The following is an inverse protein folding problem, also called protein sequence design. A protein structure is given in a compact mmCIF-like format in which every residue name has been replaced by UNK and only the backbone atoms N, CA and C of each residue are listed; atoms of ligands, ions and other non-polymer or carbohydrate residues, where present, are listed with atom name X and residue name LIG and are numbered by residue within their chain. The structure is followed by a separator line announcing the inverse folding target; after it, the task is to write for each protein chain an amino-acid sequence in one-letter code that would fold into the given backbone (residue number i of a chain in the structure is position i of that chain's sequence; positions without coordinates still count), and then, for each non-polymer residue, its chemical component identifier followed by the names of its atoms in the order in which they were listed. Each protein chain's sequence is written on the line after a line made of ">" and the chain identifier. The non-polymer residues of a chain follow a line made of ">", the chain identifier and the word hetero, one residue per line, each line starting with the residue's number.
data_IF_790797864493
#
_entry.id   IF_790797864493
#
_cell.length_a   1.000
_cell.length_b   1.000
_cell.length_c   1.000
_cell.angle_alpha   90.00
_cell.angle_beta   90.00
_cell.angle_gamma   90.00
#
_symmetry.space_group_name_H-M   'P 1'
#
loop_
_entity.id
_entity.type
_entity.pdbx_description
1 polymer ?
#
# COMPACT_ATOMS: atom_id res chain seq x y z
N UNK A 1 -22.31 10.54 8.71
CA UNK A 1 -21.50 10.65 7.28
C UNK A 1 -21.13 9.69 6.58
N UNK A 2 -21.01 9.73 5.17
CA UNK A 2 -21.11 8.71 4.26
C UNK A 2 -19.98 7.83 4.76
N UNK A 3 -20.29 6.70 4.40
CA UNK A 3 -19.02 5.90 4.95
C UNK A 3 -18.76 5.32 3.34
N UNK A 4 -17.49 5.74 2.93
CA UNK A 4 -16.96 5.91 1.82
C UNK A 4 -16.65 4.67 1.03
N UNK A 5 -15.87 3.71 2.31
CA UNK A 5 -15.62 2.07 1.53
C UNK A 5 -16.87 1.43 1.24
N UNK A 6 -17.62 1.37 1.94
CA UNK A 6 -18.88 0.93 1.60
C UNK A 6 -19.79 1.30 0.51
N UNK A 7 -19.71 2.79 -0.26
CA UNK A 7 -20.78 3.24 -1.26
C UNK A 7 -19.33 2.97 -2.40
N UNK A 8 -18.23 2.86 -2.34
CA UNK A 8 -17.29 2.20 -3.35
C UNK A 8 -17.50 0.76 -3.43
N UNK A 9 -17.95 -0.30 -2.89
CA UNK A 9 -17.97 -1.63 -2.54
C UNK A 9 -19.53 -1.85 -3.30
N UNK A 10 -20.62 -0.98 -2.78
CA UNK A 10 -21.62 -1.28 -3.37
C UNK A 10 -22.47 -0.79 -5.11
N UNK A 11 -21.24 0.24 -5.24
CA UNK A 11 -21.89 1.02 -6.08
C UNK A 11 -20.93 1.60 -7.52
N UNK A 12 -19.69 1.37 -7.02
CA UNK A 12 -18.73 1.76 -8.15
C UNK A 12 -17.77 0.55 -8.43
N UNK A 13 -17.38 -0.66 -7.44
CA UNK A 13 -16.48 -1.57 -7.66
C UNK A 13 -17.23 -2.78 -8.04
N UNK A 14 -18.76 -3.00 -7.44
CA UNK A 14 -19.29 -4.05 -7.35
C UNK A 14 -19.14 -4.84 -6.37
N UNK A 15 -18.10 -4.99 -5.43
CA UNK A 15 -17.32 -6.16 -4.82
C UNK A 15 -17.06 -5.55 -3.12
N UNK A 16 -17.72 -6.46 -2.73
CA UNK A 16 -16.93 -6.32 -0.81
C UNK A 16 -15.90 -6.59 -0.67
N UNK A 17 -14.83 -7.13 -1.51
CA UNK A 17 -13.77 -7.28 -0.92
C UNK A 17 -12.53 -7.00 -2.28
N UNK A 18 -11.55 -7.42 -2.27
CA UNK A 18 -10.27 -7.23 -3.20
C UNK A 18 -10.49 -8.48 -3.75
N UNK A 19 -9.86 -8.62 -5.10
CA UNK A 19 -9.82 -9.60 -5.82
C UNK A 19 -8.83 -10.41 -5.42
N UNK A 20 -7.36 -9.78 -5.28
CA UNK A 20 -6.27 -10.26 -4.64
C UNK A 20 -6.34 -10.55 -2.71
N UNK A 21 -7.49 -10.64 -2.02
CA UNK A 21 -7.43 -10.88 -0.87
C UNK A 21 -7.35 -12.49 -0.26
N UNK A 22 -7.85 -13.07 -0.80
CA UNK A 22 -7.88 -14.42 -1.08
C UNK A 22 -5.79 -15.06 -1.55
N UNK A 23 -5.56 -14.54 -2.32
CA UNK A 23 -4.64 -14.74 -2.91
C UNK A 23 -3.29 -14.07 -1.70
N UNK A 24 -3.78 -13.03 -1.22
CA UNK A 24 -2.41 -12.56 -0.33
C UNK A 24 -2.08 -13.62 1.17
N UNK A 25 -3.69 -13.60 1.67
CA UNK A 25 -3.69 -14.33 2.63
C UNK A 25 -3.26 -15.67 2.82
N UNK A 26 -3.35 -16.85 1.04
CA UNK A 26 -2.87 -17.99 1.21
C UNK A 26 -1.46 -17.72 0.87
N UNK A 27 -1.05 -16.67 0.81
CA UNK A 27 0.57 -16.71 0.53
C UNK A 27 1.17 -15.66 1.42
N UNK A 28 0.53 -15.31 3.02
CA UNK A 28 1.20 -14.65 3.89
C UNK A 28 2.32 -14.87 4.47
N UNK A 29 2.35 -16.12 4.43
CA UNK A 29 3.82 -16.39 5.46
C UNK A 29 5.21 -16.12 4.50
N UNK A 30 5.00 -16.27 3.20
CA UNK A 30 5.78 -16.38 2.05
C UNK A 30 6.17 -15.07 1.93
N UNK A 31 5.05 -13.95 1.98
CA UNK A 31 5.42 -12.71 1.44
C UNK A 31 6.07 -12.64 2.68
N UNK A 32 5.68 -12.58 3.96
CA UNK A 32 6.28 -12.14 5.23
C UNK A 32 8.01 -12.47 5.25
N UNK A 33 8.34 -13.83 5.38
CA UNK A 33 9.24 -14.08 4.92
C UNK A 33 10.55 -13.70 3.72
N UNK A 34 9.83 -13.27 2.82
CA UNK A 34 10.39 -12.40 1.92
C UNK A 34 10.58 -10.87 1.59
N UNK A 35 9.53 -10.12 2.88
CA UNK A 35 9.66 -8.88 2.75
C UNK A 35 10.57 -8.15 3.86
N UNK A 36 10.03 -9.14 5.15
CA UNK A 36 10.19 -8.56 6.18
C UNK A 36 12.07 -8.46 7.07
N UNK A 37 11.83 -7.04 6.88
CA UNK A 37 13.23 -6.58 7.44
C UNK A 37 14.55 -6.27 6.14
N UNK A 38 13.73 -6.79 4.75
CA UNK A 38 14.56 -6.49 3.77
C UNK A 38 14.40 -4.97 3.24
N UNK A 39 15.03 -4.08 2.43
CA UNK A 39 15.16 -3.17 1.83
C UNK A 39 14.38 -3.26 0.65
N UNK A 40 13.30 -2.23 0.24
CA UNK A 40 12.76 -1.66 -0.85
C UNK A 40 12.67 -0.91 -1.22
N UNK A 41 13.42 -0.36 -2.77
CA UNK A 41 13.23 0.38 -3.81
C UNK A 41 12.18 0.26 -4.73
N UNK A 42 11.51 1.29 -4.51
CA UNK A 42 9.97 1.47 -5.60
C UNK A 42 10.55 2.69 -6.58
N UNK A 43 10.20 2.78 -7.74
CA UNK A 43 10.72 3.37 -8.70
C UNK A 43 9.47 4.22 -9.32
N UNK A 44 8.78 4.81 -9.09
CA UNK A 44 8.02 5.62 -9.71
C UNK A 44 6.80 5.22 -8.82
N UNK A 45 7.37 5.52 -7.71
CA UNK A 45 6.40 5.14 -6.50
C UNK A 45 5.46 6.44 -5.92
N UNK A 46 5.58 7.45 -6.02
CA UNK A 46 4.60 8.02 -6.45
C UNK A 46 3.41 8.18 -7.08
N UNK A 47 3.17 7.61 -8.08
CA UNK A 47 2.06 7.14 -8.86
C UNK A 47 1.04 6.46 -8.39
N UNK A 48 0.03 6.19 -9.04
CA UNK A 48 -1.20 5.36 -8.90
C UNK A 48 -0.10 3.77 -8.18
N UNK A 49 -0.09 3.58 -9.31
CA UNK A 49 0.29 1.77 -8.99
C UNK A 49 1.78 1.79 -8.08
N UNK A 50 2.64 2.37 -8.13
CA UNK A 50 3.45 2.46 -6.90
C UNK A 50 2.94 2.75 -5.70
N UNK A 51 2.41 3.67 -5.34
CA UNK A 51 1.59 3.94 -4.32
C UNK A 51 0.63 3.34 -3.54
N UNK A 52 0.25 2.35 -4.45
CA UNK A 52 -0.45 1.30 -3.99
C UNK A 52 -0.01 0.13 -4.07
N UNK A 53 1.23 -0.38 -4.29
CA UNK A 53 2.43 -1.32 -4.43
C UNK A 53 2.90 -1.03 -2.83
N UNK A 54 2.78 0.09 -2.42
CA UNK A 54 3.80 0.60 -1.00
C UNK A 54 3.03 0.27 0.15
N UNK A 55 1.41 0.85 -0.59
CA UNK A 55 0.62 0.06 1.01
C UNK A 55 0.64 -1.28 0.86
N UNK A 56 0.42 -2.19 0.10
CA UNK A 56 0.88 -3.95 -0.01
C UNK A 56 1.55 -4.15 0.52
N UNK A 57 3.05 -3.48 0.61
CA UNK A 57 3.81 -3.97 1.01
C UNK A 57 4.31 -3.70 2.83
N UNK A 58 3.57 -2.21 3.25
CA UNK A 58 3.92 -2.34 4.40
C UNK A 58 3.51 -3.06 5.46
N UNK A 59 2.49 -3.42 5.13
CA UNK A 59 2.19 -4.57 6.46
C UNK A 59 3.25 -5.63 6.74
N UNK A 60 3.63 -6.09 5.60
CA UNK A 60 5.03 -7.14 5.77
C UNK A 60 5.96 -6.53 6.21
N UNK A 61 6.33 -5.25 7.07
CA UNK A 61 7.34 -4.83 7.90
C UNK A 61 8.88 -4.88 7.35
N UNK A 62 9.11 -4.26 5.78
CA UNK A 62 10.41 -3.97 5.48
C UNK A 62 11.04 -2.94 6.37
N UNK A 63 12.42 -3.35 6.37
CA UNK A 63 13.56 -2.88 7.32
C UNK A 63 13.61 -1.28 6.84
N UNK A 64 13.07 -0.68 5.53
CA UNK A 64 13.57 0.08 5.13
C UNK A 64 12.94 0.32 3.08
N UNK A 65 12.46 1.57 2.96
CA UNK A 65 11.77 2.11 1.78
C UNK A 65 12.50 2.95 0.97
N UNK A 66 13.04 3.18 -0.33
CA UNK A 66 12.86 4.64 -0.84
C UNK A 66 12.18 3.92 -2.02
N UNK A 67 12.13 5.49 -2.10
CA UNK A 67 10.66 5.97 -3.20
C UNK A 67 11.67 7.03 -3.96
N UNK A 68 11.61 6.64 -5.40
CA UNK A 68 11.92 7.46 -6.12
C UNK A 68 10.84 7.99 -7.05
N UNK A 69 10.58 9.05 -7.28
CA UNK A 69 9.70 8.94 -8.53
C UNK A 69 10.07 10.94 -9.20
N UNK A 70 9.77 11.22 -10.08
CA UNK A 70 9.69 12.82 -10.84
C UNK A 70 9.28 13.29 -10.17
N UNK A 71 8.06 13.31 -9.72
CA UNK A 71 6.55 13.87 -9.24
C UNK A 71 6.71 14.55 -7.46
N UNK A 72 7.67 15.26 -7.50
CA UNK A 72 8.03 16.38 -6.23
C UNK A 72 6.79 16.36 -5.18
N UNK A 73 5.58 16.97 -6.18
CA UNK A 73 4.03 16.69 -5.38
C UNK A 73 3.00 15.53 -5.14
N UNK A 74 3.62 14.28 -5.57
CA UNK A 74 3.11 13.33 -5.55
C UNK A 74 3.83 12.35 -4.29
N UNK A 75 5.14 12.89 -4.22
CA UNK A 75 6.08 12.23 -3.42
C UNK A 75 5.89 13.06 -2.01
N UNK A 76 5.47 14.51 -1.60
CA UNK A 76 4.89 14.87 -0.94
C UNK A 76 3.53 14.44 -0.09
N UNK A 77 2.26 13.84 -1.29
CA UNK A 77 1.36 13.64 -0.91
C UNK A 77 0.78 12.38 -0.40
N UNK A 78 2.08 11.50 -0.95
CA UNK A 78 2.33 9.94 -0.30
C UNK A 78 3.19 10.34 0.83
N UNK A 79 3.92 10.99 1.21
CA UNK A 79 4.93 10.78 2.52
C UNK A 79 4.30 11.37 3.43
N UNK A 80 2.77 12.38 3.11
CA UNK A 80 2.05 12.61 4.13
C UNK A 80 0.52 11.23 4.46
N UNK A 81 0.03 10.93 3.43
CA UNK A 81 -0.71 9.81 3.52
C UNK A 81 -0.33 8.91 3.96
N UNK A 82 1.27 8.46 3.71
CA UNK A 82 1.74 7.26 4.50
C UNK A 82 2.21 7.25 6.31
N UNK A 83 2.20 8.70 6.55
CA UNK A 83 1.97 9.05 8.12
C UNK A 83 1.02 9.63 8.78
N UNK A 84 -0.36 9.99 8.09
CA UNK A 84 -1.20 10.24 8.43
C UNK A 84 -2.23 9.46 8.55
N UNK A 85 -2.30 7.94 8.13
CA UNK A 85 -2.78 6.94 7.80
C UNK A 85 -2.94 5.93 9.22
N UNK A 86 -3.62 6.06 10.13
CA UNK A 86 -3.44 5.07 11.58
C UNK A 86 -3.23 3.58 11.00
N UNK A 87 -2.41 3.38 12.21
CA UNK A 87 -2.00 2.16 12.13
C UNK A 87 -0.77 1.44 11.00
N UNK A 88 -0.79 2.26 10.34
CA UNK A 88 0.23 2.05 8.92
C UNK A 88 1.43 2.43 9.47
N UNK A 89 2.53 1.06 8.95
CA UNK A 89 4.10 0.84 9.60
C UNK A 89 4.51 1.68 8.22
N UNK A 90 5.41 2.60 8.65
CA UNK A 90 6.51 3.42 8.18
C UNK A 90 7.79 3.21 8.35
N UNK A 91 9.16 2.51 7.98
CA UNK A 91 10.03 2.06 8.28
C UNK A 91 10.96 3.26 8.44
#
# INVERSE_FOLDING_TARGET
>A
MLNVSQFIADHITGRQESMFAADIEANRDKLRAEIERKSVLVIGGAGTIGSSYIRAVLPFRPSKLVVVDISENGLTELTRDLRSTYGMYVP
#
